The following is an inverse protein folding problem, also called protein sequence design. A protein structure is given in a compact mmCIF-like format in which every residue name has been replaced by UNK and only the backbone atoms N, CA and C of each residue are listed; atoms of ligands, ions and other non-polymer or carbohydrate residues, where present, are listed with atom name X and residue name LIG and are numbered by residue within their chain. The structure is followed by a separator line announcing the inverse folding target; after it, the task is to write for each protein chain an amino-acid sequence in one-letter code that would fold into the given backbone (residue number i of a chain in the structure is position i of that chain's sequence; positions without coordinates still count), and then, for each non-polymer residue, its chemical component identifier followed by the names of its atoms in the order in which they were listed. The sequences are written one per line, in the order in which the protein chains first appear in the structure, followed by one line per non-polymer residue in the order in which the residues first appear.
data_IF_915868295353
#
_entry.id   IF_915868295353
#
_cell.length_a   1.000
_cell.length_b   1.000
_cell.length_c   1.000
_cell.angle_alpha   90.00
_cell.angle_beta   90.00
_cell.angle_gamma   90.00
#
_symmetry.space_group_name_H-M   'P 1'
#
loop_
_entity.id
_entity.type
_entity.pdbx_description
1 polymer ?
#
# COMPACT_ATOMS: atom_id res chain seq x y z
N UNK A 1 -43.57 -3.92 -4.59
CA UNK A 1 -43.14 -2.63 -5.00
C UNK A 1 -41.21 -2.38 -4.45
N UNK A 2 -40.52 -3.12 -4.87
CA UNK A 2 -39.56 -2.54 -5.59
C UNK A 2 -39.31 -1.05 -5.60
N UNK A 3 -37.72 -0.82 -5.05
CA UNK A 3 -36.31 -1.58 -4.79
C UNK A 3 -35.99 -0.62 -3.99
N UNK A 4 -34.71 -1.25 -3.39
CA UNK A 4 -32.98 -1.23 -4.03
C UNK A 4 -32.40 -2.58 -3.09
N UNK A 5 -31.58 -3.38 -4.07
CA UNK A 5 -30.46 -4.51 -3.47
C UNK A 5 -29.83 -3.86 -3.27
N UNK A 6 -29.10 -2.93 -2.30
CA UNK A 6 -27.84 -2.77 -2.12
C UNK A 6 -26.75 -4.38 -2.97
N UNK A 7 -26.40 -4.18 -3.69
CA UNK A 7 -25.78 -5.09 -4.29
C UNK A 7 -24.44 -5.18 -3.44
N UNK A 8 -24.35 -5.35 -2.42
CA UNK A 8 -23.25 -6.05 -1.06
C UNK A 8 -22.89 -7.46 -1.37
N UNK A 9 -21.93 -7.67 -2.51
CA UNK A 9 -21.47 -9.01 -2.42
C UNK A 9 -21.50 -9.44 -1.47
N UNK A 10 -21.79 -10.60 -0.92
CA UNK A 10 -21.19 -11.25 0.45
C UNK A 10 -19.61 -11.00 0.59
N UNK A 11 -19.31 -11.30 1.91
CA UNK A 11 -17.30 -11.27 1.83
C UNK A 11 -17.02 -12.85 1.75
N UNK A 12 -17.68 -13.65 1.50
CA UNK A 12 -16.96 -15.07 0.55
C UNK A 12 -16.60 -15.46 -0.71
N UNK A 13 -17.48 -13.89 -1.36
CA UNK A 13 -17.15 -13.82 -3.36
C UNK A 13 -15.52 -13.05 -3.71
N UNK A 14 -14.92 -12.50 -2.50
CA UNK A 14 -13.50 -12.47 -2.51
C UNK A 14 -12.23 -13.85 -2.41
N UNK A 15 -12.63 -14.81 -3.35
CA UNK A 15 -11.17 -15.61 -3.06
C UNK A 15 -10.44 -15.62 -3.91
N UNK A 16 -9.11 -14.52 -3.55
CA UNK A 16 -8.03 -14.55 -4.95
C UNK A 16 -7.23 -15.89 -5.22
N UNK A 17 -7.86 -16.45 -6.42
CA UNK A 17 -7.12 -17.52 -6.99
C UNK A 17 -5.80 -18.00 -6.66
N UNK A 18 -5.23 -19.30 -6.57
CA UNK A 18 -4.11 -18.96 -6.16
C UNK A 18 -3.24 -18.86 -7.98
N UNK A 19 -2.16 -17.62 -7.66
CA UNK A 19 -2.27 -16.72 -8.62
C UNK A 19 -2.72 -15.57 -9.40
N UNK A 20 -2.72 -15.12 -8.22
CA UNK A 20 -3.80 -13.71 -8.17
C UNK A 20 -2.06 -12.50 -8.23
N UNK A 21 -2.06 -12.66 -9.85
CA UNK A 21 -0.79 -12.08 -10.18
C UNK A 21 -1.00 -10.45 -10.35
N UNK A 22 -0.24 -9.97 -9.28
CA UNK A 22 0.55 -8.66 -9.59
C UNK A 22 -0.47 -7.43 -9.71
N UNK A 23 -1.89 -7.67 -9.49
CA UNK A 23 -3.11 -7.26 -10.42
C UNK A 23 -3.18 -5.59 -9.72
N UNK A 24 -2.76 -4.72 -9.56
CA UNK A 24 -2.93 -3.19 -9.71
C UNK A 24 -3.92 -2.98 -10.40
N UNK A 25 -4.23 -3.27 -11.56
CA UNK A 25 -5.70 -3.13 -12.04
C UNK A 25 -7.08 -3.23 -11.36
N UNK A 26 -7.37 -3.68 -10.53
CA UNK A 26 -8.43 -3.85 -9.62
C UNK A 26 -8.95 -2.42 -8.82
N UNK A 27 -7.63 -1.72 -8.57
CA UNK A 27 -7.73 -0.45 -8.06
C UNK A 27 -7.82 0.82 -8.62
N UNK A 28 -8.13 0.41 -10.47
CA UNK A 28 -8.55 1.46 -11.39
C UNK A 28 -10.47 1.20 -10.98
N UNK A 29 -11.04 0.28 -10.71
CA UNK A 29 -12.29 0.37 -10.05
C UNK A 29 -12.37 0.88 -8.80
N UNK A 30 -11.45 1.03 -8.20
CA UNK A 30 -11.48 1.60 -6.96
C UNK A 30 -11.79 3.06 -6.86
N UNK A 31 -11.43 3.90 -7.98
CA UNK A 31 -11.23 5.20 -8.04
C UNK A 31 -12.73 5.85 -7.89
N UNK A 32 -13.61 4.65 -8.49
CA UNK A 32 -15.16 4.71 -8.68
C UNK A 32 -16.15 4.76 -7.59
N UNK A 33 -15.76 3.64 -6.39
CA UNK A 33 -16.52 3.15 -6.06
C UNK A 33 -17.50 4.22 -5.01
N UNK A 34 -16.76 5.28 -4.77
CA UNK A 34 -17.24 6.69 -3.70
C UNK A 34 -16.83 7.92 -4.45
N UNK A 35 -18.26 8.68 -4.66
CA UNK A 35 -17.86 10.47 -5.28
C UNK A 35 -16.86 10.60 -4.77
N UNK A 36 -15.42 11.44 -5.38
CA UNK A 36 -14.81 12.05 -4.54
C UNK A 36 -14.66 13.53 -6.00
N UNK A 37 -13.94 14.61 -5.11
CA UNK A 37 -13.87 15.84 -6.22
C UNK A 37 -12.96 15.06 -7.49
N UNK A 38 -13.52 15.97 -8.74
CA UNK A 38 -12.29 15.76 -9.97
C UNK A 38 -10.94 15.61 -10.05
N UNK A 39 -10.71 16.45 -9.43
CA UNK A 39 -9.28 16.85 -9.32
C UNK A 39 -8.41 16.13 -8.07
N UNK A 40 -9.46 15.46 -6.86
CA UNK A 40 -8.83 14.50 -5.57
C UNK A 40 -8.67 13.17 -7.09
N UNK A 41 -9.67 12.85 -7.63
CA UNK A 41 -9.76 11.50 -8.42
C UNK A 41 -8.23 11.83 -9.36
N UNK A 42 -8.51 13.09 -10.06
CA UNK A 42 -7.30 12.82 -11.05
C UNK A 42 -5.95 12.84 -10.53
N UNK A 43 -5.91 13.24 -9.34
CA UNK A 43 -4.45 13.17 -8.40
C UNK A 43 -4.45 11.29 -7.76
N UNK A 44 -5.14 11.06 -7.87
CA UNK A 44 -5.23 9.18 -7.44
C UNK A 44 -4.80 8.71 -8.40
N UNK A 45 -5.47 9.10 -9.97
CA UNK A 45 -5.28 8.14 -10.81
C UNK A 45 -3.57 8.62 -11.37
N UNK A 46 -2.98 8.88 -11.11
CA UNK A 46 -1.37 9.85 -11.88
C UNK A 46 -1.00 8.80 -10.63
N UNK A 47 -0.95 9.18 -9.26
CA UNK A 47 -0.69 8.26 -8.75
C UNK A 47 -0.49 6.59 -8.38
N UNK A 48 -1.89 6.45 -8.71
CA UNK A 48 -1.77 5.04 -8.86
C UNK A 48 -0.66 4.44 -10.37
N UNK A 49 -1.04 5.67 -11.19
CA UNK A 49 -0.31 5.02 -12.91
C UNK A 49 1.17 4.77 -12.51
N UNK A 50 1.82 5.59 -11.75
CA UNK A 50 3.28 5.83 -11.03
C UNK A 50 3.52 4.67 -10.30
N UNK A 51 2.73 4.23 -9.38
CA UNK A 51 2.72 2.93 -8.53
C UNK A 51 2.96 1.62 -9.21
N UNK A 52 2.02 1.78 -9.97
CA UNK A 52 1.52 0.66 -11.22
C UNK A 52 3.60 0.46 -11.76
N UNK A 53 4.01 1.70 -12.21
CA UNK A 53 5.07 1.74 -12.98
C UNK A 53 6.55 1.24 -12.34
N UNK A 54 6.37 1.41 -10.83
CA UNK A 54 7.44 1.07 -10.32
C UNK A 54 7.12 -0.18 -9.40
N UNK A 55 5.92 -0.90 -9.77
CA UNK A 55 5.70 -2.35 -9.37
C UNK A 55 6.36 -3.30 -10.36
N UNK A 56 5.77 -2.72 -11.79
CA UNK A 56 6.76 -3.44 -12.87
C UNK A 56 7.70 -2.98 -13.04
N UNK A 57 8.40 -2.02 -12.71
CA UNK A 57 9.98 -2.38 -12.66
C UNK A 57 10.73 -3.07 -11.66
N UNK A 58 10.01 -3.67 -10.31
CA UNK A 58 10.37 -4.35 -9.21
C UNK A 58 10.46 -5.48 -10.15
N UNK A 59 9.15 -5.84 -10.60
CA UNK A 59 8.98 -7.50 -10.59
C UNK A 59 9.77 -7.72 -12.17
N UNK A 60 10.12 -6.89 -12.77
CA UNK A 60 10.81 -7.41 -14.36
C UNK A 60 12.01 -7.43 -13.88
N UNK A 61 13.08 -6.55 -12.84
CA UNK A 61 14.24 -6.42 -13.06
C UNK A 61 14.98 -7.61 -12.12
N UNK A 62 14.31 -8.45 -11.43
CA UNK A 62 14.78 -9.48 -10.15
C UNK A 62 16.04 -8.93 -9.49
N UNK A 63 15.93 -7.84 -8.50
CA UNK A 63 17.44 -7.17 -8.23
C UNK A 63 18.06 -6.21 -8.39
N UNK A 64 17.69 -5.47 -9.72
CA UNK A 64 18.57 -4.27 -10.40
C UNK A 64 17.76 -3.04 -10.07
N UNK A 65 16.71 -3.04 -9.41
CA UNK A 65 16.03 -1.89 -9.24
C UNK A 65 16.35 -0.68 -8.34
N UNK A 66 16.83 0.12 -8.67
CA UNK A 66 17.08 0.83 -7.71
C UNK A 66 16.53 1.58 -6.11
N UNK A 67 17.01 1.77 -4.93
CA UNK A 67 16.43 2.06 -4.02
C UNK A 67 15.56 3.50 -4.25
N UNK A 68 16.30 4.19 -4.80
CA UNK A 68 15.61 5.60 -5.40
C UNK A 68 14.28 5.99 -6.23
N UNK A 69 13.82 4.56 -6.82
CA UNK A 69 12.86 4.53 -7.65
C UNK A 69 11.73 4.01 -6.55
N UNK A 70 11.83 3.24 -5.53
CA UNK A 70 10.92 3.26 -4.28
C UNK A 70 10.96 4.58 -3.31
N UNK A 71 12.29 4.84 -2.88
CA UNK A 71 12.22 5.82 -1.86
C UNK A 71 11.22 7.20 -2.57
N UNK A 72 11.62 7.56 -4.00
CA UNK A 72 11.21 8.99 -4.37
C UNK A 72 9.55 9.21 -4.38
N UNK A 73 9.04 8.02 -4.32
CA UNK A 73 7.78 7.92 -4.67
C UNK A 73 7.05 8.99 -3.85
N UNK A 74 5.68 9.64 -3.95
CA UNK A 74 5.26 10.06 -5.67
C UNK A 74 6.06 11.29 -6.06
N UNK A 75 6.99 11.01 -7.42
CA UNK A 75 7.32 11.81 -8.25
C UNK A 75 6.50 13.16 -8.63
N UNK A 76 4.99 13.19 -8.68
CA UNK A 76 4.93 13.58 -9.33
C UNK A 76 3.57 14.01 -8.72
N UNK A 77 2.31 15.11 -8.30
CA UNK A 77 1.63 15.30 -7.66
C UNK A 77 1.71 15.16 -6.09
N UNK A 78 2.80 15.32 -5.71
CA UNK A 78 3.50 14.82 -4.22
C UNK A 78 2.86 15.94 -3.23
N UNK A 79 2.48 16.54 -3.52
CA UNK A 79 1.44 18.02 -2.18
C UNK A 79 0.37 17.42 -2.45
N UNK A 80 -0.11 17.23 -3.40
CA UNK A 80 -1.58 17.42 -3.92
C UNK A 80 -2.37 16.21 -2.88
N UNK A 81 -1.29 14.56 -3.20
CA UNK A 81 -1.75 13.77 -2.94
C UNK A 81 -1.15 13.40 -1.37
N UNK A 82 -0.69 14.02 -0.64
CA UNK A 82 0.08 14.36 0.51
C UNK A 82 -1.38 14.94 1.07
N UNK A 83 -2.01 15.78 0.48
CA UNK A 83 -3.20 16.39 1.46
C UNK A 83 -4.41 15.49 1.59
N UNK A 84 -4.40 14.86 0.68
CA UNK A 84 -5.68 13.54 0.25
C UNK A 84 -5.37 12.70 1.39
N UNK A 85 -3.74 12.16 1.43
CA UNK A 85 -3.60 11.44 2.62
C UNK A 85 -4.42 11.94 3.95
N UNK A 86 -3.41 13.31 4.27
CA UNK A 86 -3.69 14.05 5.59
C UNK A 86 -5.24 14.29 5.81
N UNK A 87 -5.87 13.98 4.80
CA UNK A 87 -8.06 14.42 4.65
C UNK A 87 -8.65 12.85 4.81
N UNK A 88 -7.93 12.12 4.70
CA UNK A 88 -8.18 10.46 5.07
C UNK A 88 -9.00 10.31 3.57
N UNK A 89 -8.24 10.41 2.64
CA UNK A 89 -9.57 9.98 1.28
C UNK A 89 -9.19 8.71 1.70
N UNK A 90 -10.39 8.00 1.13
CA UNK A 90 -9.78 6.10 1.29
C UNK A 90 -9.21 6.04 -0.03
N UNK A 91 -9.26 6.54 -1.18
CA UNK A 91 -8.43 5.89 -2.08
C UNK A 91 -7.07 6.28 -2.55
N UNK A 92 -6.45 7.52 -1.32
CA UNK A 92 -5.36 7.71 -1.37
C UNK A 92 -4.95 7.02 -0.36
N UNK A 93 -5.33 6.79 0.58
CA UNK A 93 -5.12 5.86 1.61
C UNK A 93 -4.74 4.18 1.04
N UNK A 94 -5.70 3.66 0.63
CA UNK A 94 -5.37 2.32 -0.81
C UNK A 94 -4.26 2.43 -1.61
N UNK A 95 -4.30 3.57 -2.04
CA UNK A 95 -2.82 3.56 -2.76
C UNK A 95 -1.52 3.74 -2.11
N UNK A 96 -1.52 4.34 -1.20
CA UNK A 96 -0.25 4.28 0.23
C UNK A 96 -0.11 2.73 0.47
N UNK A 97 -1.18 2.51 1.13
CA UNK A 97 -1.02 0.80 1.71
C UNK A 97 -0.34 -0.08 0.78
N UNK A 98 -0.55 -0.11 -1.39
CA UNK A 98 0.59 -0.51 -1.89
C UNK A 98 1.36 -0.09 -2.20
N UNK A 99 1.87 0.91 -1.70
CA UNK A 99 3.01 2.06 -1.73
C UNK A 99 4.01 1.05 -0.46
N UNK A 100 3.33 0.76 0.69
CA UNK A 100 3.79 -0.13 1.79
C UNK A 100 4.55 -1.05 1.36
N UNK A 101 3.75 -2.22 0.46
CA UNK A 101 4.62 -3.24 -0.01
C UNK A 101 5.84 -3.47 -0.28
N UNK A 102 5.89 -1.84 -1.63
CA UNK A 102 7.11 -1.72 -2.09
C UNK A 102 8.27 -1.48 -1.05
N UNK A 103 7.68 -0.11 -0.22
CA UNK A 103 9.01 -0.07 0.75
C UNK A 103 9.12 -1.02 1.63
N UNK A 104 8.08 -2.29 1.64
CA UNK A 104 8.44 -3.23 2.97
C UNK A 104 9.73 -4.54 2.10
N UNK A 105 10.12 -4.05 0.95
CA UNK A 105 10.74 -4.66 -0.04
C UNK A 105 12.54 -4.34 0.71
N UNK A 106 12.45 -3.24 0.98
CA UNK A 106 13.54 -2.19 1.71
C UNK A 106 13.86 -2.28 3.15
N UNK A 107 12.43 -3.71 4.01
CA UNK A 107 12.92 -3.98 5.37
C UNK A 107 14.01 -4.70 5.64
N UNK A 108 14.82 -5.20 4.99
CA UNK A 108 16.28 -5.92 5.55
C UNK A 108 17.18 -4.49 5.72
N UNK A 109 16.94 -3.46 5.28
CA UNK A 109 17.79 -2.03 5.99
C UNK A 109 17.13 -1.33 6.81
N UNK A 110 18.18 -1.46 8.08
CA UNK A 110 18.40 -1.11 9.91
C UNK A 110 17.31 0.52 9.84
N UNK A 111 17.74 1.25 8.87
CA UNK A 111 16.83 2.43 8.44
C UNK A 111 15.57 2.59 8.49
N UNK A 112 15.14 1.98 7.35
CA UNK A 112 14.01 1.59 7.07
C UNK A 112 12.86 0.71 7.65
N UNK A 113 13.64 -0.33 8.35
CA UNK A 113 12.91 -2.10 9.06
C UNK A 113 11.56 -1.14 9.80
N UNK A 114 10.58 -1.87 9.89
CA UNK A 114 9.28 -1.75 10.72
C UNK A 114 8.29 -0.83 9.87
N UNK A 115 9.42 0.06 9.12
CA UNK A 115 8.36 1.37 8.60
C UNK A 115 6.94 1.18 8.11
N UNK A 116 7.26 0.05 6.89
CA UNK A 116 6.34 -0.25 6.36
C UNK A 116 4.56 -0.81 7.09
N UNK A 117 5.30 -1.94 7.60
CA UNK A 117 4.75 -2.34 8.85
C UNK A 117 3.61 -0.96 9.66
N UNK A 118 4.35 0.16 10.06
CA UNK A 118 3.40 0.75 11.22
C UNK A 118 2.95 1.79 10.39
N UNK A 119 2.88 2.07 9.02
CA UNK A 119 1.92 3.44 8.29
C UNK A 119 0.92 2.40 7.73
N UNK A 120 1.28 0.74 7.31
CA UNK A 120 0.06 0.21 7.11
C UNK A 120 -1.12 -0.15 8.25
N UNK A 121 -0.86 -0.38 9.82
CA UNK A 121 -1.27 -0.30 10.42
C UNK A 121 -1.87 1.21 11.10
N UNK A 122 -1.46 2.43 10.65
CA UNK A 122 -1.88 3.72 10.47
C UNK A 122 -3.00 3.54 9.82
N UNK A 123 -2.68 3.31 8.49
CA UNK A 123 -3.94 3.15 7.77
C UNK A 123 -5.06 2.33 7.57
N UNK A 124 -4.93 1.14 7.90
CA UNK A 124 -6.36 0.10 8.69
C UNK A 124 -7.04 1.09 9.89
N UNK A 125 -6.09 1.52 10.69
CA UNK A 125 -6.74 2.32 11.76
C UNK A 125 -7.33 3.96 11.12
N UNK A 126 -7.36 3.95 10.06
CA UNK A 126 -7.67 5.12 9.62
C UNK A 126 -9.05 5.10 8.54
N UNK A 127 -9.04 4.00 8.10
CA UNK A 127 -9.85 3.55 6.60
C UNK A 127 -11.23 3.05 7.13
N UNK A 128 -11.98 3.53 6.74
CA UNK A 128 -13.87 2.52 7.14
C UNK A 128 -13.78 1.48 6.42
N UNK A 129 -14.81 0.97 7.41
CA UNK A 129 -14.28 -0.92 8.06
C UNK A 129 -14.64 -1.73 6.24
N UNK A 130 -15.49 -0.82 5.38
CA UNK A 130 -16.23 -1.34 4.26
C UNK A 130 -14.64 -0.77 2.73
N UNK A 131 -13.88 0.02 3.24
CA UNK A 131 -12.77 -0.14 2.38
C UNK A 131 -11.27 -0.97 2.63
N UNK A 132 -11.60 -1.68 3.90
CA UNK A 132 -10.72 -2.40 4.22
C UNK A 132 -10.37 -3.21 3.72
N UNK A 133 -11.39 -4.17 2.85
CA UNK A 133 -11.43 -5.26 1.67
C UNK A 133 -10.52 -4.77 0.74
N UNK A 134 -10.31 -3.23 -0.16
CA UNK A 134 -9.12 -2.94 -0.88
C UNK A 134 -7.58 -3.06 -0.46
N UNK A 135 -7.25 -3.33 0.90
CA UNK A 135 -5.98 -3.53 1.33
C UNK A 135 -5.91 -5.02 2.06
N UNK A 136 -6.90 -5.46 2.16
CA UNK A 136 -6.98 -7.13 2.40
C UNK A 136 -5.28 -7.39 1.75
N UNK A 137 -4.65 -7.72 1.00
CA UNK A 137 -3.39 -8.15 0.20
C UNK A 137 -2.03 -7.14 0.91
N UNK A 138 -2.05 -6.35 0.71
CA UNK A 138 -1.00 -5.26 1.61
C UNK A 138 -0.87 -5.55 3.18
N UNK A 139 -1.92 -5.69 3.77
CA UNK A 139 -2.53 -6.18 4.96
C UNK A 139 -1.55 -7.40 5.74
N UNK A 140 -2.11 -8.75 4.68
CA UNK A 140 -1.28 -10.25 4.10
C UNK A 140 -0.12 -10.20 4.32
N UNK A 141 0.49 -9.37 3.11
CA UNK A 141 1.64 -8.88 2.78
C UNK A 141 3.06 -9.06 3.86
N UNK A 142 2.53 -7.74 4.33
CA UNK A 142 3.29 -7.14 5.24
C UNK A 142 3.42 -7.34 6.75
N UNK A 143 2.04 -7.78 7.54
CA UNK A 143 1.51 -7.93 8.87
C UNK A 143 1.71 -9.64 9.07
N UNK A 144 1.35 -10.23 8.00
CA UNK A 144 1.60 -11.52 8.11
C UNK A 144 3.21 -12.48 8.62
N UNK A 145 3.51 -11.77 8.00
CA UNK A 145 5.65 -11.98 8.14
C UNK A 145 5.60 -12.42 9.63
N UNK A 146 6.04 -13.51 9.83
CA UNK A 146 6.60 -14.01 11.26
C UNK A 146 8.14 -12.98 11.60
N UNK A 147 7.53 -12.24 12.53
CA UNK A 147 8.50 -11.15 12.71
C UNK A 147 10.05 -11.93 13.57
N UNK A 148 11.00 -12.19 12.71
CA UNK A 148 12.36 -12.30 13.08
C UNK A 148 12.74 -11.53 13.89
N UNK A 149 12.57 -11.86 15.40
CA UNK A 149 13.09 -10.85 16.38
C UNK A 149 14.89 -11.11 16.12
N UNK A 150 15.35 -10.56 15.96
CA UNK A 150 16.83 -9.77 16.07
C UNK A 150 16.80 -9.86 17.59
N UNK A 151 16.75 -11.04 18.45
CA UNK A 151 17.14 -10.64 19.89
C UNK A 151 18.72 -11.29 19.68
N UNK A 152 19.55 -10.13 19.98
CA UNK A 152 21.17 -10.28 20.13
C UNK A 152 21.88 -9.43 18.85
N UNK A 153 21.96 -8.27 19.01
CA UNK A 153 23.09 -7.43 18.42
C UNK A 153 23.58 -5.92 19.21
N UNK A 154 22.67 -5.95 20.70
CA UNK A 154 23.47 -4.45 20.69
C UNK A 154 24.07 -4.42 22.68
N UNK A 155 24.19 -5.86 22.81
CA UNK A 155 25.30 -6.19 23.86
C UNK A 155 26.86 -6.33 23.86
N UNK A 156 27.57 -6.20 22.77
CA UNK A 156 28.50 -6.65 22.54
C UNK A 156 29.64 -4.98 21.98
N UNK A 157 29.10 -4.25 22.05
CA UNK A 157 29.86 -2.70 21.83
C UNK A 157 30.01 -2.35 23.22
N UNK A 158 30.88 -3.40 24.06
CA UNK A 158 32.02 -2.47 24.78
C UNK A 158 33.38 -2.63 24.40
N UNK A 159 33.79 -0.96 24.46
CA UNK A 159 35.13 -0.90 24.05
C UNK A 159 36.11 -0.74 23.10
N UNK A 160 36.20 0.34 22.19
CA UNK A 160 37.10 1.16 22.08
C UNK A 160 36.44 2.82 20.77
N UNK A 161 37.01 3.34 21.59
CA UNK A 161 37.82 4.50 22.32
C UNK A 161 37.44 5.16 22.95
#
# INVERSE_FOLDING_TARGET
MIWAEAITLPPEAYTPPEGMDFGLNHLDYMLNVEAIMLDDRRVCALILAELKQIYYSVLRQQGQTSVASILCFPKMESAPFSLLIKRRVPQALVVLAYYCVLLDVLDSRWWIQGWAARVLRDILGALPEHWQTWIQWPVQSILSKPQVRLTGASEQLGLMV
#
